data_IF_714965326662
#
_entry.id   IF_714965326662
#
_cell.length_a   1.000
_cell.length_b   1.000
_cell.length_c   1.000
_cell.angle_alpha   90.00
_cell.angle_beta   90.00
_cell.angle_gamma   90.00
#
_symmetry.space_group_name_H-M   'P 1'
#
loop_
_entity.id
_entity.type
_entity.pdbx_description
1 polymer ?
#
# COMPACT_ATOMS: atom_id res chain seq x y z
N UNK A 1 6.05 -32.02 -30.08
CA UNK A 1 4.69 -31.23 -30.80
C UNK A 1 4.19 -29.83 -29.66
N UNK A 2 4.64 -30.22 -28.19
CA UNK A 2 4.66 -28.79 -27.89
C UNK A 2 5.01 -27.35 -28.41
N UNK A 3 6.92 -27.72 -28.76
CA UNK A 3 7.44 -26.87 -29.49
C UNK A 3 7.04 -25.59 -30.89
N UNK A 4 6.67 -26.46 -31.38
CA UNK A 4 6.12 -26.20 -32.89
C UNK A 4 4.48 -25.52 -32.69
N UNK A 5 3.71 -25.84 -31.54
CA UNK A 5 2.17 -25.39 -31.50
C UNK A 5 2.05 -24.72 -30.28
N UNK A 6 2.33 -24.78 -29.32
CA UNK A 6 1.57 -24.14 -28.03
C UNK A 6 2.58 -22.79 -27.91
N UNK A 7 4.44 -23.06 -28.32
CA UNK A 7 4.99 -22.31 -27.92
C UNK A 7 5.04 -21.12 -29.04
N UNK A 8 5.48 -21.83 -30.53
CA UNK A 8 5.14 -20.83 -31.50
C UNK A 8 4.27 -19.91 -31.32
N UNK A 9 3.05 -20.48 -31.25
CA UNK A 9 1.65 -19.39 -31.25
C UNK A 9 1.81 -18.44 -29.78
N UNK A 10 2.49 -19.00 -28.87
CA UNK A 10 2.64 -18.15 -27.88
C UNK A 10 3.58 -16.72 -28.12
N UNK A 11 4.61 -17.11 -28.79
CA UNK A 11 5.58 -16.16 -29.51
C UNK A 11 5.61 -15.49 -30.49
N UNK A 12 4.78 -16.04 -31.37
CA UNK A 12 4.96 -15.53 -32.62
C UNK A 12 3.47 -15.27 -33.60
N UNK A 13 1.94 -15.73 -32.65
CA UNK A 13 1.03 -15.47 -32.71
C UNK A 13 0.70 -16.68 -34.31
N UNK A 14 1.52 -17.40 -34.38
CA UNK A 14 1.22 -18.47 -35.26
C UNK A 14 2.20 -19.94 -35.23
N UNK A 15 2.08 -21.01 -35.50
CA UNK A 15 2.58 -22.06 -35.52
C UNK A 15 3.74 -21.94 -36.57
N UNK A 16 4.71 -22.90 -35.68
CA UNK A 16 5.53 -23.16 -36.91
C UNK A 16 5.11 -23.98 -37.95
N UNK A 17 6.06 -23.73 -39.44
CA UNK A 17 5.25 -24.08 -40.40
C UNK A 17 5.76 -25.53 -40.84
N UNK A 18 6.81 -26.07 -40.21
CA UNK A 18 7.29 -27.51 -40.46
C UNK A 18 8.05 -28.20 -39.35
N UNK A 19 7.67 -29.11 -38.62
CA UNK A 19 8.65 -30.27 -38.15
C UNK A 19 8.85 -31.57 -38.68
N UNK A 20 9.89 -31.86 -38.87
CA UNK A 20 10.79 -32.56 -39.68
C UNK A 20 11.68 -33.31 -38.92
N UNK A 21 11.88 -34.94 -39.48
CA UNK A 21 12.98 -35.91 -38.78
C UNK A 21 13.86 -35.60 -40.13
N UNK A 22 15.29 -35.61 -39.51
CA UNK A 22 16.57 -36.59 -40.34
C UNK A 22 16.15 -37.71 -40.99
N UNK A 23 16.04 -37.73 -42.22
CA UNK A 23 16.25 -38.69 -42.83
C UNK A 23 17.75 -39.74 -42.47
N UNK A 24 18.70 -38.83 -42.23
CA UNK A 24 19.88 -39.67 -41.72
C UNK A 24 20.19 -40.26 -40.38
N UNK A 25 19.84 -39.15 -39.43
CA UNK A 25 19.57 -39.29 -37.94
C UNK A 25 18.44 -39.49 -37.18
N UNK A 26 17.91 -40.30 -36.63
CA UNK A 26 17.16 -40.99 -35.96
C UNK A 26 16.40 -39.63 -34.85
N UNK A 27 17.52 -38.90 -34.36
CA UNK A 27 17.98 -38.15 -32.75
C UNK A 27 17.79 -36.55 -33.10
N UNK A 28 18.29 -35.97 -34.69
CA UNK A 28 18.32 -35.11 -35.69
C UNK A 28 16.84 -34.40 -35.82
N UNK A 29 16.04 -33.04 -35.42
CA UNK A 29 14.77 -32.84 -35.46
C UNK A 29 14.82 -31.42 -36.14
N UNK A 30 13.86 -31.08 -37.59
CA UNK A 30 14.19 -29.71 -38.05
C UNK A 30 13.11 -29.16 -37.80
N UNK A 31 13.08 -28.07 -37.17
CA UNK A 31 12.45 -27.06 -36.94
C UNK A 31 12.05 -25.67 -38.16
N UNK A 32 11.04 -25.90 -39.13
CA UNK A 32 11.39 -24.87 -39.72
C UNK A 32 10.72 -23.64 -40.14
N UNK A 33 10.89 -22.57 -40.53
CA UNK A 33 10.15 -21.67 -40.65
C UNK A 33 10.71 -20.89 -42.20
N UNK A 34 9.61 -20.69 -42.99
CA UNK A 34 9.78 -19.75 -44.50
C UNK A 34 10.14 -18.58 -44.39
N UNK A 35 9.90 -17.69 -43.16
CA UNK A 35 9.42 -16.59 -43.35
C UNK A 35 9.74 -16.33 -41.05
N UNK A 36 10.82 -15.86 -41.03
CA UNK A 36 11.12 -16.11 -39.32
C UNK A 36 10.34 -14.73 -39.18
N UNK A 37 9.48 -14.60 -38.01
CA UNK A 37 8.61 -13.27 -37.85
C UNK A 37 9.90 -12.44 -37.05
N UNK A 38 10.73 -12.90 -35.87
CA UNK A 38 11.93 -11.78 -35.80
C UNK A 38 12.46 -11.21 -36.82
N UNK A 39 12.65 -11.97 -38.05
CA UNK A 39 13.06 -10.81 -38.88
C UNK A 39 12.11 -9.32 -39.73
N UNK A 40 10.92 -9.70 -39.33
CA UNK A 40 10.33 -8.48 -39.42
C UNK A 40 10.83 -7.32 -38.98
N UNK A 41 11.38 -7.27 -37.02
CA UNK A 41 12.15 -5.87 -36.65
C UNK A 41 13.70 -5.96 -37.12
N UNK A 42 14.24 -6.58 -37.69
CA UNK A 42 15.73 -6.27 -38.05
C UNK A 42 15.69 -5.09 -39.34
N UNK A 43 16.48 -4.95 -39.90
CA UNK A 43 17.05 -4.25 -40.97
C UNK A 43 18.49 -4.98 -41.31
N UNK A 44 18.37 -6.09 -42.79
CA UNK A 44 19.70 -6.56 -43.19
C UNK A 44 20.14 -6.04 -44.19
N UNK A 45 22.07 -5.19 -43.84
CA UNK A 45 22.44 -4.98 -44.66
C UNK A 45 22.11 -5.21 -46.57
N UNK A 46 22.07 -4.59 -47.41
CA UNK A 46 21.77 -5.58 -48.78
C UNK A 46 22.90 -6.31 -49.07
N UNK A 47 24.36 -5.98 -48.69
CA UNK A 47 25.45 -6.67 -49.12
C UNK A 47 25.34 -7.84 -47.71
N UNK A 48 24.74 -8.06 -47.11
CA UNK A 48 24.76 -9.33 -45.72
C UNK A 48 23.48 -10.24 -46.04
N UNK A 49 22.57 -10.46 -47.25
CA UNK A 49 21.27 -10.62 -46.92
C UNK A 49 20.75 -11.90 -46.85
N UNK A 50 21.53 -12.47 -46.32
CA UNK A 50 21.32 -13.96 -45.44
C UNK A 50 21.64 -14.19 -43.79
N UNK A 51 21.72 -12.80 -43.43
CA UNK A 51 22.04 -12.81 -42.19
C UNK A 51 20.80 -12.82 -41.12
N UNK A 52 20.02 -13.97 -40.53
CA UNK A 52 19.21 -14.23 -39.70
C UNK A 52 19.07 -14.01 -38.15
N UNK A 53 18.13 -13.57 -37.72
CA UNK A 53 18.23 -13.61 -36.35
C UNK A 53 17.53 -15.32 -35.71
N UNK A 54 18.05 -16.12 -36.47
CA UNK A 54 16.75 -17.52 -35.75
C UNK A 54 18.10 -17.85 -34.91
N UNK A 55 19.30 -17.58 -35.01
CA UNK A 55 19.84 -17.82 -33.38
C UNK A 55 19.28 -17.35 -32.14
N UNK A 56 18.90 -16.40 -32.32
CA UNK A 56 18.22 -15.66 -30.86
C UNK A 56 17.05 -16.56 -30.65
N UNK A 57 16.24 -17.09 -31.44
CA UNK A 57 14.92 -18.39 -31.13
C UNK A 57 15.66 -19.51 -31.33
N UNK A 58 16.97 -20.24 -32.13
CA UNK A 58 17.60 -21.57 -31.43
C UNK A 58 17.65 -20.98 -30.10
N UNK A 59 17.88 -20.11 -29.26
CA UNK A 59 18.63 -20.03 -27.90
C UNK A 59 17.24 -20.56 -27.07
N UNK A 60 16.12 -19.90 -27.37
CA UNK A 60 14.90 -19.80 -26.76
C UNK A 60 14.58 -20.94 -26.93
N UNK A 61 14.23 -22.05 -27.98
CA UNK A 61 13.75 -23.41 -28.04
C UNK A 61 14.71 -24.21 -27.20
N UNK A 62 16.47 -23.66 -27.36
CA UNK A 62 17.21 -24.62 -26.64
C UNK A 62 17.34 -24.85 -25.13
N UNK A 63 16.34 -23.61 -24.48
CA UNK A 63 16.39 -23.21 -22.97
C UNK A 63 15.29 -23.74 -22.83
N UNK A 64 14.25 -24.07 -23.89
CA UNK A 64 12.47 -24.73 -23.42
C UNK A 64 13.29 -26.26 -23.02
N UNK A 65 14.30 -27.14 -24.38
CA UNK A 65 14.36 -28.07 -24.39
C UNK A 65 15.16 -28.65 -23.28
N UNK A 66 16.35 -27.76 -22.48
CA UNK A 66 17.27 -28.09 -21.34
C UNK A 66 16.28 -27.81 -19.93
N UNK A 67 15.45 -27.11 -20.04
CA UNK A 67 14.41 -26.43 -18.93
C UNK A 67 14.32 -27.34 -18.26
N UNK A 68 14.77 -27.92 -16.98
CA UNK A 68 14.48 -28.50 -16.07
C UNK A 68 13.19 -27.85 -14.86
N UNK A 69 12.08 -28.61 -15.10
CA UNK A 69 11.30 -28.08 -13.88
C UNK A 69 11.34 -28.14 -12.40
N UNK A 70 11.86 -26.74 -11.70
CA UNK A 70 12.18 -27.21 -10.18
C UNK A 70 10.52 -27.20 -9.60
N UNK A 71 10.62 -28.03 -9.01
CA UNK A 71 9.85 -28.04 -7.71
C UNK A 71 9.82 -27.05 -6.68
N UNK A 72 8.98 -26.33 -6.65
CA UNK A 72 9.04 -25.49 -5.95
C UNK A 72 8.29 -25.55 -4.20
N UNK A 73 8.88 -26.46 -3.59
CA UNK A 73 8.42 -27.05 -1.99
C UNK A 73 7.69 -25.82 -1.44
N UNK A 74 6.49 -25.77 -1.42
CA UNK A 74 5.87 -24.78 -0.16
C UNK A 74 5.83 -24.98 1.20
N UNK A 75 4.97 -24.43 2.03
CA UNK A 75 4.58 -24.33 3.36
C UNK A 75 4.50 -26.23 3.62
N UNK A 76 5.36 -26.84 4.89
CA UNK A 76 4.80 -28.40 5.19
C UNK A 76 3.43 -28.31 4.95
N UNK A 77 3.03 -29.75 5.33
CA UNK A 77 1.69 -30.13 5.36
C UNK A 77 1.02 -30.06 6.31
N UNK A 78 1.60 -29.95 7.47
CA UNK A 78 0.86 -29.56 8.83
C UNK A 78 0.44 -27.99 8.93
N UNK A 79 1.05 -27.38 8.60
CA UNK A 79 0.82 -25.46 8.47
C UNK A 79 0.29 -25.40 7.18
N UNK A 80 -0.14 -25.98 6.38
CA UNK A 80 -1.28 -25.75 5.05
C UNK A 80 -2.56 -26.13 5.86
N UNK A 81 -2.28 -27.16 6.35
CA UNK A 81 -3.73 -27.59 7.05
C UNK A 81 -4.05 -26.98 8.05
N UNK A 82 -2.98 -25.98 8.80
CA UNK A 82 -3.60 -25.22 9.94
C UNK A 82 -3.79 -23.40 9.26
N UNK A 83 -3.19 -22.97 8.45
CA UNK A 83 -3.29 -22.13 7.78
C UNK A 83 -4.55 -21.77 7.15
N UNK A 84 -4.87 -22.94 5.82
CA UNK A 84 -5.51 -22.68 4.43
C UNK A 84 -6.93 -23.86 5.49
N UNK A 85 -6.80 -24.90 5.98
CA UNK A 85 -7.88 -25.76 6.02
C UNK A 85 -8.39 -26.79 5.29
N UNK A 86 -7.48 -26.41 3.70
CA UNK A 86 -7.72 -27.10 2.66
C UNK A 86 -7.12 -28.48 2.09
N UNK A 87 -7.08 -28.66 0.81
CA UNK A 87 -6.62 -29.87 0.27
C UNK A 87 -5.24 -29.31 0.41
N UNK A 88 -3.98 -30.73 0.76
CA UNK A 88 -2.88 -30.13 0.86
C UNK A 88 -2.01 -30.27 -0.99
N UNK A 89 -1.44 -29.28 -1.64
CA UNK A 89 -1.03 -29.25 -2.96
C UNK A 89 0.30 -30.37 -2.81
N UNK A 90 0.34 -30.91 -3.87
CA UNK A 90 1.69 -32.02 -4.16
C UNK A 90 2.47 -31.23 -4.08
N UNK A 91 2.67 -30.08 -3.99
CA UNK A 91 3.98 -29.19 -3.62
C UNK A 91 4.35 -29.08 -2.10
N UNK A 92 3.70 -29.83 -1.20
CA UNK A 92 4.53 -29.11 0.12
C UNK A 92 5.33 -30.03 0.43
N UNK A 93 6.24 -29.08 1.20
CA UNK A 93 7.47 -29.72 2.02
C UNK A 93 7.46 -30.95 2.79
N UNK A 94 8.55 -31.72 2.42
CA UNK A 94 8.30 -33.18 3.42
C UNK A 94 9.29 -32.42 5.03
N UNK A 95 9.56 -30.74 4.89
CA UNK A 95 10.17 -30.80 6.16
C UNK A 95 9.10 -30.49 7.32
N UNK A 96 9.65 -31.19 8.42
CA UNK A 96 9.11 -31.08 10.15
C UNK A 96 10.10 -29.87 10.72
N UNK A 97 9.18 -28.95 11.38
CA UNK A 97 9.44 -28.25 12.17
C UNK A 97 8.78 -27.95 13.27
N UNK A 98 9.58 -28.20 15.04
CA UNK A 98 8.44 -27.88 15.73
C UNK A 98 8.23 -26.80 16.34
N UNK A 99 7.26 -26.06 15.89
CA UNK A 99 7.09 -24.78 16.08
C UNK A 99 5.33 -25.19 16.89
N UNK A 100 5.04 -24.26 17.99
CA UNK A 100 4.10 -24.06 18.24
C UNK A 100 2.95 -23.05 17.94
N UNK A 101 1.72 -23.58 17.20
CA UNK A 101 1.02 -22.82 16.55
C UNK A 101 -0.12 -21.97 17.35
N UNK A 102 -0.37 -20.65 17.28
CA UNK A 102 -1.64 -20.28 17.99
C UNK A 102 -2.84 -20.76 17.14
N UNK A 103 -3.72 -20.90 17.81
CA UNK A 103 -4.85 -21.22 17.79
C UNK A 103 -5.98 -20.31 17.15
N UNK A 104 -6.05 -20.66 15.81
CA UNK A 104 -6.92 -19.42 15.10
C UNK A 104 -8.51 -19.48 15.17
N UNK A 105 -8.65 -18.10 15.28
CA UNK A 105 -10.27 -17.93 15.67
C UNK A 105 -11.30 -18.16 14.81
N UNK A 106 -11.16 -18.80 13.44
CA UNK A 106 -11.74 -18.83 12.42
C UNK A 106 -11.40 -19.78 11.51
N UNK A 107 -12.14 -20.58 10.28
CA UNK A 107 -11.87 -21.19 9.60
C UNK A 107 -10.83 -21.09 7.95
N UNK A 108 -10.83 -19.76 8.03
CA UNK A 108 -10.00 -18.74 7.37
C UNK A 108 -9.09 -17.96 7.91
N UNK A 109 -7.85 -17.78 7.32
CA UNK A 109 -7.49 -16.66 8.30
C UNK A 109 -7.67 -15.38 7.62
N UNK A 110 -8.35 -14.66 6.72
CA UNK A 110 -8.97 -13.98 6.30
C UNK A 110 -10.12 -13.40 7.43
N UNK A 111 -10.58 -14.65 7.66
CA UNK A 111 -11.99 -14.15 8.72
C UNK A 111 -11.03 -13.82 9.84
N UNK A 112 -10.42 -15.03 10.09
CA UNK A 112 -9.62 -14.88 11.51
C UNK A 112 -8.56 -13.20 11.53
N UNK A 113 -7.84 -12.79 10.77
CA UNK A 113 -8.01 -10.99 10.86
C UNK A 113 -8.99 -9.94 10.69
N UNK A 114 -10.01 -10.68 10.10
CA UNK A 114 -10.82 -9.83 10.34
C UNK A 114 -11.68 -9.35 12.02
N UNK A 115 -11.79 -10.96 12.58
CA UNK A 115 -12.06 -11.15 13.87
C UNK A 115 -10.87 -9.73 14.41
N UNK A 116 -10.32 -10.44 14.49
CA UNK A 116 -9.02 -10.00 15.47
C UNK A 116 -8.90 -8.46 15.00
N UNK A 117 -9.04 -7.49 13.67
CA UNK A 117 -9.42 -6.47 13.29
C UNK A 117 -10.15 -5.69 14.61
N UNK A 118 -11.50 -6.40 14.22
CA UNK A 118 -12.54 -6.11 14.77
C UNK A 118 -12.57 -5.78 16.59
N UNK A 119 -12.28 -6.74 16.93
CA UNK A 119 -11.70 -6.56 18.31
C UNK A 119 -10.86 -5.99 18.76
N UNK A 120 -9.70 -5.46 18.02
CA UNK A 120 -8.85 -4.33 18.53
C UNK A 120 -9.61 -2.66 18.07
N UNK A 121 -10.34 -2.37 17.15
CA UNK A 121 -10.87 -1.67 16.33
C UNK A 121 -12.01 -1.24 17.01
N UNK A 122 -13.31 -2.12 17.84
CA UNK A 122 -14.95 -1.91 17.81
C UNK A 122 -14.66 -0.80 18.54
N UNK A 123 -13.93 -0.44 20.02
CA UNK A 123 -13.98 -0.02 20.87
C UNK A 123 -13.73 1.60 20.46
N UNK A 124 -12.77 1.94 19.85
CA UNK A 124 -12.57 3.27 19.00
C UNK A 124 -13.29 3.46 17.65
N UNK A 125 -14.03 2.39 17.25
CA UNK A 125 -14.96 2.84 15.75
C UNK A 125 -16.19 3.94 16.78
N UNK A 126 -16.81 3.10 17.91
CA UNK A 126 -18.22 3.34 18.46
C UNK A 126 -17.70 4.78 19.09
N UNK A 127 -16.25 5.25 20.10
CA UNK A 127 -15.96 6.58 19.68
C UNK A 127 -15.78 7.62 19.24
N UNK A 128 -15.44 7.26 17.50
CA UNK A 128 -15.05 7.97 16.03
C UNK A 128 -16.69 8.18 16.05
N UNK A 129 -17.68 7.08 15.75
CA UNK A 129 -19.13 7.16 15.60
C UNK A 129 -19.81 8.41 16.67
N UNK A 130 -19.11 8.13 17.91
CA UNK A 130 -20.08 9.52 18.80
C UNK A 130 -19.40 10.80 18.38
N UNK A 131 -17.86 10.86 18.15
CA UNK A 131 -17.16 11.91 17.79
C UNK A 131 -17.87 12.66 16.43
N UNK A 132 -18.13 11.92 15.79
CA UNK A 132 -18.87 12.03 14.06
C UNK A 132 -20.37 12.89 14.28
N UNK A 133 -21.22 12.46 15.11
CA UNK A 133 -21.95 13.56 15.60
C UNK A 133 -21.85 14.71 16.31
N UNK A 134 -20.75 15.20 16.72
CA UNK A 134 -20.27 16.43 17.21
C UNK A 134 -21.04 17.37 16.94
N UNK A 135 -21.40 18.43 17.57
CA UNK A 135 -21.72 20.02 16.73
C UNK A 135 -20.96 20.21 16.01
N UNK A 136 -21.12 21.02 14.67
CA UNK A 136 -19.80 21.63 13.45
C UNK A 136 -19.59 23.19 14.20
N UNK A 137 -20.84 23.64 14.81
CA UNK A 137 -20.58 24.95 15.26
C UNK A 137 -19.77 24.88 16.84
N UNK A 138 -18.90 24.99 17.26
CA UNK A 138 -17.81 25.60 18.14
C UNK A 138 -17.78 26.87 18.29
N UNK A 139 -17.92 27.42 19.91
CA UNK A 139 -17.89 28.87 20.09
C UNK A 139 -16.17 28.79 20.05
N UNK A 140 -15.40 29.58 19.49
CA UNK A 140 -14.44 30.37 19.04
C UNK A 140 -13.87 31.36 20.15
N UNK A 141 -12.68 30.86 20.78
CA UNK A 141 -12.52 31.63 22.20
C UNK A 141 -12.04 32.91 21.47
N UNK A 142 -12.64 34.06 22.26
CA UNK A 142 -12.45 35.49 21.93
C UNK A 142 -10.36 35.44 21.72
N UNK A 143 -9.71 35.01 22.84
CA UNK A 143 -8.58 34.56 22.88
C UNK A 143 -8.36 33.44 23.36
N UNK A 144 -7.13 33.01 22.40
CA UNK A 144 -6.39 31.83 22.84
C UNK A 144 -5.32 31.68 24.00
N UNK A 145 -5.16 31.19 25.28
CA UNK A 145 -4.28 31.23 25.83
C UNK A 145 -2.83 30.45 25.27
N UNK A 146 -2.28 31.18 25.34
CA UNK A 146 -0.94 30.38 24.85
C UNK A 146 0.25 30.58 26.49
N UNK A 147 0.00 29.24 27.06
CA UNK A 147 0.48 28.96 28.32
C UNK A 147 1.19 27.77 28.04
N UNK A 148 2.06 27.26 28.62
CA UNK A 148 3.02 26.01 28.34
C UNK A 148 2.32 25.01 28.62
N UNK A 149 1.44 24.12 28.13
CA UNK A 149 1.02 22.71 28.58
C UNK A 149 -0.33 22.67 27.42
N UNK A 150 -1.23 21.81 27.63
CA UNK A 150 -2.46 21.95 27.04
C UNK A 150 -3.50 22.63 27.45
N UNK A 151 -4.25 23.36 26.77
CA UNK A 151 -5.54 24.04 27.19
C UNK A 151 -6.89 22.93 26.61
N UNK A 152 -7.70 22.77 26.95
CA UNK A 152 -8.90 21.81 26.52
C UNK A 152 -10.27 22.84 26.38
N UNK A 153 -10.80 23.26 25.48
CA UNK A 153 -11.89 24.32 25.14
C UNK A 153 -13.03 23.31 25.37
N UNK A 154 -13.79 23.23 25.62
CA UNK A 154 -14.86 22.40 25.77
C UNK A 154 -16.40 23.63 25.21
N UNK A 155 -16.95 22.32 24.75
CA UNK A 155 -18.54 22.75 23.65
C UNK A 155 -19.27 23.34 24.84
N UNK A 156 -19.70 23.43 26.24
CA UNK A 156 -19.82 24.40 26.81
C UNK A 156 -19.23 25.51 27.33
N UNK A 157 -18.17 25.95 26.86
CA UNK A 157 -17.26 27.33 26.69
C UNK A 157 -16.23 26.87 27.83
N UNK A 158 -16.15 25.93 28.78
CA UNK A 158 -15.37 26.38 29.66
C UNK A 158 -13.78 25.73 29.05
N UNK A 159 -12.85 26.55 29.95
CA UNK A 159 -11.31 26.36 29.36
C UNK A 159 -10.71 25.79 30.71
N UNK A 160 -10.11 24.85 30.63
CA UNK A 160 -9.34 23.93 31.53
C UNK A 160 -7.71 24.03 31.23
N UNK A 161 -7.08 24.18 32.00
CA UNK A 161 -5.52 24.01 31.39
C UNK A 161 -4.97 23.11 32.42
N UNK A 162 -3.92 22.54 31.70
CA UNK A 162 -3.41 21.01 32.18
C UNK A 162 -2.02 21.78 31.75
N UNK A 163 -1.49 21.66 32.94
CA UNK A 163 0.14 22.12 33.15
C UNK A 163 1.18 21.00 32.75
N UNK A 164 1.89 21.39 32.09
CA UNK A 164 3.00 20.41 31.66
C UNK A 164 3.56 19.56 32.66
N UNK A 165 3.87 18.70 33.21
CA UNK A 165 4.79 18.52 34.28
C UNK A 165 6.38 18.62 33.54
N UNK A 166 7.54 18.64 34.41
CA UNK A 166 9.22 19.18 33.98
C UNK A 166 9.56 18.22 32.92
N UNK A 167 9.05 17.54 31.65
CA UNK A 167 9.53 16.96 31.08
C UNK A 167 8.50 17.73 29.58
N UNK A 168 9.78 17.67 28.65
CA UNK A 168 9.17 18.73 27.39
C UNK A 168 8.36 17.95 26.53
N UNK A 169 7.59 16.68 27.35
CA UNK A 169 7.03 15.95 26.61
C UNK A 169 5.37 15.56 27.54
N UNK A 170 4.55 16.30 26.71
CA UNK A 170 2.95 16.12 27.39
C UNK A 170 2.57 14.92 27.13
N UNK A 171 2.14 14.50 28.64
CA UNK A 171 0.89 13.41 28.66
C UNK A 171 -0.51 13.48 28.16
N UNK A 172 -0.68 13.27 26.81
CA UNK A 172 -2.34 13.12 26.46
C UNK A 172 -3.58 12.68 27.58
N UNK A 173 -3.05 11.56 28.23
CA UNK A 173 -3.77 10.99 29.43
C UNK A 173 -2.28 9.75 29.69
N UNK A 174 -1.96 10.35 31.54
CA UNK A 174 -0.84 9.35 31.52
C UNK A 174 -2.12 7.99 32.04
N UNK A 175 -0.94 6.94 31.63
CA UNK A 175 -1.75 5.58 32.66
C UNK A 175 -3.15 5.08 32.30
N UNK A 176 -3.92 5.54 31.76
CA UNK A 176 -5.68 5.68 31.56
C UNK A 176 -5.48 4.23 30.72
N UNK A 177 -6.15 2.65 31.08
CA UNK A 177 -6.77 1.66 30.56
C UNK A 177 -7.58 2.04 29.72
N UNK A 178 -8.17 3.52 29.71
CA UNK A 178 -9.98 3.21 28.88
C UNK A 178 -9.40 3.78 27.36
N UNK A 179 -9.69 3.62 26.44
CA UNK A 179 -9.87 3.29 25.24
C UNK A 179 -10.53 5.30 24.83
N UNK A 180 -9.36 5.60 24.39
CA UNK A 180 -9.46 7.35 23.70
C UNK A 180 -9.02 7.31 22.39
N UNK A 181 -9.80 8.09 21.72
CA UNK A 181 -9.39 8.74 20.25
C UNK A 181 -9.02 10.10 20.46
N UNK A 182 -7.76 10.28 19.44
CA UNK A 182 -7.02 11.93 19.67
C UNK A 182 -7.52 12.29 18.01
N UNK A 183 -8.21 13.21 17.24
CA UNK A 183 -8.61 13.27 15.56
C UNK A 183 -8.09 14.94 15.91
N UNK A 184 -7.12 14.76 14.97
CA UNK A 184 -6.99 16.43 14.44
C UNK A 184 -5.59 16.14 13.18
N UNK A 185 -5.54 17.60 12.59
CA UNK A 185 -4.46 17.52 11.39
C UNK A 185 -3.26 17.46 11.65
N UNK A 186 -2.07 16.45 10.81
CA UNK A 186 -0.85 16.34 11.16
C UNK A 186 -0.59 16.22 12.93
N UNK A 187 -1.35 15.07 13.34
CA UNK A 187 -1.39 14.40 14.32
C UNK A 187 0.33 13.85 14.39
N UNK A 188 0.39 13.22 13.54
CA UNK A 188 2.36 12.79 13.77
C UNK A 188 3.07 13.74 14.40
N UNK A 189 3.03 15.14 13.90
CA UNK A 189 3.78 15.89 14.63
C UNK A 189 3.57 16.28 15.89
N UNK A 190 2.53 16.32 16.40
CA UNK A 190 2.03 16.44 17.73
C UNK A 190 2.31 14.78 18.83
N UNK A 191 2.64 14.07 17.91
CA UNK A 191 2.34 13.01 18.20
C UNK A 191 4.11 12.41 18.91
N UNK A 192 4.87 13.04 17.73
CA UNK A 192 6.41 12.52 17.88
C UNK A 192 6.79 13.97 19.57
N UNK A 193 6.24 14.71 19.82
CA UNK A 193 6.39 15.22 20.99
C UNK A 193 5.62 14.86 22.54
N UNK A 194 4.48 13.60 21.96
CA UNK A 194 4.22 12.87 22.92
C UNK A 194 4.65 11.51 23.85
N UNK A 195 4.90 11.63 25.05
CA UNK A 195 5.73 10.77 25.88
C UNK A 195 5.48 9.36 25.68
N UNK A 196 3.97 9.17 25.10
CA UNK A 196 3.12 7.69 25.06
C UNK A 196 3.96 6.85 24.08
N UNK A 197 4.53 7.49 22.74
CA UNK A 197 5.12 6.26 22.39
C UNK A 197 6.42 5.69 22.68
N UNK A 198 6.59 6.38 23.85
CA UNK A 198 8.29 5.83 24.14
C UNK A 198 8.32 5.06 25.43
N UNK A 199 6.85 5.22 26.21
CA UNK A 199 6.47 4.52 26.99
C UNK A 199 6.54 2.61 26.54
N UNK A 200 6.97 2.19 27.42
CA UNK A 200 6.82 0.39 27.72
C UNK A 200 5.81 0.20 27.78
N UNK A 201 5.19 0.48 28.35
CA UNK A 201 3.41 0.07 28.76
C UNK A 201 2.65 1.33 27.81
N UNK A 202 2.08 0.99 26.85
CA UNK A 202 1.36 1.26 25.76
C UNK A 202 0.04 1.87 26.27
N UNK A 203 -0.66 3.00 26.57
CA UNK A 203 -1.75 3.71 26.62
C UNK A 203 -3.01 2.96 26.16
N UNK A 204 -3.98 2.90 25.95
CA UNK A 204 -5.30 2.71 25.01
C UNK A 204 -5.37 3.79 24.62
N UNK A 205 -4.82 5.26 24.51
CA UNK A 205 -5.09 6.41 23.14
C UNK A 205 -4.78 5.73 22.19
N UNK A 206 -5.83 5.87 21.04
CA UNK A 206 -5.27 5.86 19.36
C UNK A 206 -5.36 7.03 18.82
N UNK A 207 -4.93 7.54 17.36
CA UNK A 207 -4.99 8.89 17.07
C UNK A 207 -5.40 8.49 15.53
N UNK A 208 -6.17 9.25 14.93
CA UNK A 208 -6.85 9.67 13.33
C UNK A 208 -6.28 11.11 12.58
N UNK A 209 -5.07 10.95 12.41
CA UNK A 209 -5.13 11.71 11.48
C UNK A 209 -5.78 11.99 10.26
N UNK A 210 -6.59 13.34 10.40
CA UNK A 210 -7.79 13.41 8.77
C UNK A 210 -6.50 13.85 7.71
N UNK A 211 -4.97 14.54 8.25
CA UNK A 211 -4.51 14.60 6.65
C UNK A 211 -3.99 13.35 5.97
N UNK A 212 -4.24 12.35 6.76
CA UNK A 212 -3.75 10.98 6.41
C UNK A 212 -4.82 10.21 6.32
N UNK A 213 -6.12 10.62 6.66
CA UNK A 213 -7.58 9.79 6.21
C UNK A 213 -7.90 10.38 4.71
N UNK A 214 -7.23 11.83 4.13
CA UNK A 214 -7.40 12.17 3.25
C UNK A 214 -7.17 11.30 1.81
N UNK A 215 -5.65 10.81 2.18
CA UNK A 215 -5.01 10.10 1.21
C UNK A 215 -5.59 8.58 0.82
N UNK A 216 -6.14 7.70 1.45
CA UNK A 216 -7.06 6.91 0.88
C UNK A 216 -8.25 7.17 0.28
N UNK A 217 -9.00 8.37 0.75
CA UNK A 217 -10.14 8.53 0.19
C UNK A 217 -10.31 9.29 -1.55
N UNK A 218 -9.03 10.32 -1.26
CA UNK A 218 -8.49 11.30 -2.45
C UNK A 218 -7.53 11.52 -2.57
N UNK A 219 -6.74 10.11 -2.50
CA UNK A 219 -5.00 10.74 -2.80
C UNK A 219 -4.97 10.37 -3.83
N UNK A 220 -4.04 10.98 -4.75
CA UNK A 220 -3.54 10.76 -6.39
C UNK A 220 -2.02 10.24 -6.08
N UNK A 221 -1.56 9.57 -7.25
CA UNK A 221 -0.47 9.32 -7.79
C UNK A 221 0.41 10.30 -7.84
N UNK A 222 1.90 10.36 -7.86
CA UNK A 222 2.76 11.72 -8.09
C UNK A 222 2.83 12.29 -9.58
N UNK A 223 2.82 10.99 -10.89
CA UNK A 223 2.35 11.32 -11.82
C UNK A 223 0.69 12.24 -12.32
N UNK A 224 0.29 11.71 -11.59
CA UNK A 224 -1.10 12.29 -11.34
C UNK A 224 -0.99 13.67 -11.03
N UNK A 225 -0.58 14.07 -9.82
CA UNK A 225 -0.28 15.19 -9.26
C UNK A 225 0.31 16.15 -9.96
N UNK A 226 0.96 15.84 -10.54
CA UNK A 226 1.91 17.02 -12.04
C UNK A 226 1.37 16.90 -13.13
N UNK A 227 0.52 16.38 -13.14
CA UNK A 227 -0.28 16.60 -14.70
C UNK A 227 -1.48 17.64 -14.35
N UNK A 228 -1.74 17.28 -13.63
CA UNK A 228 -3.25 18.01 -13.13
C UNK A 228 -2.68 19.65 -12.20
N UNK A 229 -1.54 19.72 -11.39
CA UNK A 229 -1.35 20.57 -11.62
C UNK A 229 -0.47 21.74 -12.30
N UNK A 230 -0.36 20.85 -13.75
CA UNK A 230 0.07 21.52 -14.99
C UNK A 230 -0.86 21.75 -16.24
N UNK A 231 -2.41 21.31 -16.07
CA UNK A 231 -3.08 21.44 -16.71
C UNK A 231 -4.00 22.22 -16.13
N UNK A 232 -4.53 23.59 -16.81
CA UNK A 232 -5.61 24.88 -15.88
C UNK A 232 -6.99 24.56 -16.06
N UNK A 233 -7.04 23.17 -17.37
CA UNK A 233 -8.33 23.12 -18.24
C UNK A 233 -9.41 22.91 -17.40
N UNK A 234 -9.55 21.89 -16.39
CA UNK A 234 -10.39 21.21 -15.21
C UNK A 234 -10.01 21.94 -14.07
N UNK A 235 -10.74 23.04 -13.90
CA UNK A 235 -11.13 23.72 -12.31
C UNK A 235 -11.36 22.67 -10.92
N UNK A 236 -12.41 22.21 -11.63
CA UNK A 236 -13.17 20.80 -10.51
C UNK A 236 -12.08 20.10 -10.01
N UNK A 237 -11.14 19.72 -10.57
CA UNK A 237 -9.77 18.49 -10.64
C UNK A 237 -8.66 19.46 -9.92
N UNK A 238 -8.87 20.15 -9.96
CA UNK A 238 -7.42 21.26 -9.20
C UNK A 238 -8.43 21.65 -8.33
N UNK A 239 -9.63 22.49 -8.08
CA UNK A 239 -10.66 22.18 -6.98
C UNK A 239 -10.21 21.10 -5.81
N UNK A 240 -10.03 20.01 -6.42
CA UNK A 240 -10.02 18.80 -5.48
C UNK A 240 -8.50 18.57 -5.16
N UNK A 241 -7.45 18.92 -6.41
CA UNK A 241 -6.08 18.54 -6.19
C UNK A 241 -5.72 19.85 -4.88
N UNK A 242 -5.86 21.12 -4.79
CA UNK A 242 -5.57 22.02 -3.73
C UNK A 242 -6.25 21.84 -2.55
N UNK A 243 -7.89 21.80 -2.63
CA UNK A 243 -8.67 21.57 -1.46
C UNK A 243 -8.52 20.26 -0.58
N UNK A 244 -7.96 19.30 -1.63
CA UNK A 244 -7.80 17.71 -0.43
C UNK A 244 -6.40 17.73 -0.05
N UNK A 245 -5.60 18.22 -0.11
CA UNK A 245 -4.12 18.45 0.64
C UNK A 245 -4.39 19.50 1.41
N UNK A 246 -4.67 20.97 0.80
CA UNK A 246 -4.83 22.07 1.84
C UNK A 246 -5.98 22.82 2.22
N UNK A 247 -7.45 22.13 2.12
CA UNK A 247 -8.64 22.58 2.70
C UNK A 247 -9.07 22.45 4.37
N UNK A 248 -8.51 21.21 4.70
CA UNK A 248 -8.23 20.92 5.75
C UNK A 248 -7.85 22.10 6.72
N UNK A 249 -6.77 23.10 5.84
CA UNK A 249 -5.69 24.36 6.31
C UNK A 249 -6.67 25.22 6.06
N UNK A 250 -7.67 25.72 5.23
CA UNK A 250 -8.08 27.00 4.51
C UNK A 250 -9.63 26.80 5.32
N UNK A 251 -10.31 25.87 5.47
CA UNK A 251 -11.58 26.16 7.16
C UNK A 251 -10.71 27.15 8.04
N UNK A 252 -9.56 27.26 8.37
CA UNK A 252 -9.00 27.89 9.22
C UNK A 252 -8.89 29.30 8.65
N UNK A 253 -8.85 29.49 6.97
CA UNK A 253 -8.24 30.78 6.75
C UNK A 253 -9.44 31.86 6.33
N UNK A 254 -10.64 31.56 6.72
CA UNK A 254 -11.82 32.05 6.05
C UNK A 254 -12.24 32.95 7.11
N UNK A 255 -11.64 33.60 8.27
CA UNK A 255 -12.34 34.07 9.48
C UNK A 255 -11.11 35.46 9.79
N UNK A 256 -11.59 36.61 9.35
CA UNK A 256 -10.80 38.10 9.32
C UNK A 256 -9.68 38.34 9.00
N UNK A 257 -9.53 39.48 8.59
CA UNK A 257 -8.33 40.42 8.49
C UNK A 257 -7.19 41.03 9.51
N UNK A 258 -6.86 39.80 10.55
CA UNK A 258 -6.65 39.75 11.75
C UNK A 258 -5.35 38.98 11.64
N UNK A 259 -4.25 38.87 11.42
CA UNK A 259 -3.07 37.60 11.71
C UNK A 259 -2.74 37.52 13.02
N UNK A 260 -3.64 36.01 12.98
CA UNK A 260 -2.83 34.88 14.19
C UNK A 260 -2.93 33.93 13.39
N UNK A 261 -1.49 34.30 13.14
CA UNK A 261 -0.19 32.83 12.70
C UNK A 261 0.18 32.46 14.24
N UNK A 262 -0.64 30.93 14.38
CA UNK A 262 -0.67 30.26 15.26
C UNK A 262 -0.13 29.12 14.15
N UNK A 263 1.72 28.30 13.96
CA UNK A 263 1.54 27.43 12.94
C UNK A 263 1.45 26.92 12.13
N UNK A 264 1.93 27.21 11.61
CA UNK A 264 1.67 26.85 9.68
C UNK A 264 3.21 27.30 9.08
N UNK A 265 4.51 27.74 9.85
CA UNK A 265 5.33 28.19 8.94
C UNK A 265 6.59 27.63 9.89
N UNK A 266 7.08 26.16 9.10
CA UNK A 266 8.30 25.99 9.33
C UNK A 266 8.58 25.13 8.36
N UNK A 267 8.36 25.24 6.78
CA UNK A 267 9.11 24.66 6.04
C UNK A 267 9.57 25.53 5.02
N UNK A 268 10.76 25.24 4.56
CA UNK A 268 11.61 25.60 3.73
C UNK A 268 13.03 26.41 4.21
N UNK A 269 13.83 26.05 5.65
CA UNK A 269 15.09 25.47 5.62
C UNK A 269 16.13 24.88 6.35
#
# INVERSE_FOLDING_TARGET
MFIKSSVWKSLFGKEADKLERSNDDQCTYLLIEKEPVVNTFISVPKDKGMLNCAAFVAGIVQAMLEFKAHHIATVPEYLHRHLFRSDVPSTSAQASFEIELPTLKSASLQEHFRITAEELTQKYKQLLEEAALFPLHFPKPCQWRCETGWTRYAHNGSIEQYRATNTHRVSVVPGSEEARVVIGHNVGYDRARAKEPYEQKKSAVRFMDTMSMSIPMFGMADHQVSTYETDDSDFKLRYLCEHMCFAAMKMFRSCDGGKCMVGGRNMFR
#
